data_IF_656585945798
#
_entry.id   IF_656585945798
#
_cell.length_a   1.000
_cell.length_b   1.000
_cell.length_c   1.000
_cell.angle_alpha   90.00
_cell.angle_beta   90.00
_cell.angle_gamma   90.00
#
_symmetry.space_group_name_H-M   'P 1'
#
loop_
_entity.id
_entity.type
_entity.pdbx_description
1 polymer ?
#
# COMPACT_ATOMS: atom_id res chain seq x y z
N UNK A 1 -5.04 29.11 6.42
CA UNK A 1 -4.77 29.03 4.91
C UNK A 1 -5.89 27.91 4.11
N UNK A 2 -7.03 28.17 3.35
CA UNK A 2 -8.15 27.13 3.00
C UNK A 2 -7.35 26.56 2.51
N UNK A 3 -7.83 25.42 2.58
CA UNK A 3 -7.89 23.80 1.59
C UNK A 3 -8.03 24.03 0.30
N UNK A 4 -7.63 24.41 -0.75
CA UNK A 4 -7.67 25.03 -1.99
C UNK A 4 -8.62 23.46 -2.44
N UNK A 5 -9.75 23.80 -2.75
CA UNK A 5 -11.07 22.96 -3.41
C UNK A 5 -10.53 22.50 -4.78
N UNK A 6 -9.53 22.50 -5.45
CA UNK A 6 -8.43 21.58 -6.04
C UNK A 6 -8.00 20.25 -5.83
N UNK A 7 -7.68 20.31 -4.72
CA UNK A 7 -6.93 18.82 -4.26
C UNK A 7 -8.26 17.62 -4.21
N UNK A 8 -9.39 17.85 -4.10
CA UNK A 8 -10.90 17.35 -3.89
C UNK A 8 -10.71 16.51 -5.78
N UNK A 9 -10.67 17.85 -6.41
CA UNK A 9 -11.04 17.36 -8.27
C UNK A 9 -9.94 16.40 -8.68
N UNK A 10 -8.96 16.86 -8.38
CA UNK A 10 -8.05 16.07 -8.98
C UNK A 10 -8.20 14.32 -8.47
N UNK A 11 -8.43 14.31 -7.43
CA UNK A 11 -8.17 12.92 -7.17
C UNK A 11 -10.15 11.73 -7.63
N UNK A 12 -10.37 13.00 -8.09
CA UNK A 12 -12.41 12.08 -8.39
C UNK A 12 -11.69 12.00 -9.89
N UNK A 13 -10.56 12.40 -10.94
CA UNK A 13 -10.18 12.71 -12.29
C UNK A 13 -10.15 11.46 -12.72
N UNK A 14 -11.15 10.14 -12.99
CA UNK A 14 -10.58 9.14 -13.69
C UNK A 14 -11.36 9.03 -14.55
N UNK A 15 -11.11 9.38 -15.76
CA UNK A 15 -11.92 9.50 -17.47
C UNK A 15 -12.61 8.76 -17.14
N UNK A 16 -13.69 8.85 -17.10
CA UNK A 16 -15.09 7.73 -17.25
C UNK A 16 -15.60 7.93 -18.27
N UNK A 17 -15.45 7.14 -18.91
CA UNK A 17 -16.17 6.09 -20.65
C UNK A 17 -17.13 5.10 -20.08
N UNK A 18 -18.53 5.17 -20.01
CA UNK A 18 -19.10 4.33 -19.71
C UNK A 18 -19.19 3.00 -18.88
N UNK A 19 -20.05 2.73 -18.20
CA UNK A 19 -20.11 1.43 -16.99
C UNK A 19 -19.03 1.28 -15.95
N UNK A 20 -19.66 1.53 -14.85
CA UNK A 20 -19.25 1.56 -13.70
C UNK A 20 -19.32 0.05 -12.52
N UNK A 21 -19.23 -0.83 -12.59
CA UNK A 21 -19.02 -2.30 -12.54
C UNK A 21 -18.22 -2.54 -10.99
N UNK A 22 -18.51 -3.47 -10.55
CA UNK A 22 -17.94 -3.99 -8.77
C UNK A 22 -16.29 -3.88 -8.99
N UNK A 23 -15.80 -4.11 -10.60
CA UNK A 23 -14.01 -4.61 -10.37
C UNK A 23 -13.78 -3.22 -10.70
N UNK A 24 -14.11 -2.58 -11.91
CA UNK A 24 -14.00 -0.99 -11.92
C UNK A 24 -13.86 -0.14 -10.23
N UNK A 25 -15.14 0.05 -9.40
CA UNK A 25 -14.78 0.46 -8.33
C UNK A 25 -13.61 0.06 -7.71
N UNK A 26 -13.16 -1.20 -7.56
CA UNK A 26 -12.07 -1.65 -6.76
C UNK A 26 -10.77 -1.41 -7.52
N UNK A 27 -10.93 -1.13 -8.82
CA UNK A 27 -9.22 -0.87 -9.70
C UNK A 27 -9.28 0.68 -9.25
N UNK A 28 -10.34 1.51 -9.41
CA UNK A 28 -9.96 3.05 -8.84
C UNK A 28 -9.65 2.81 -7.43
N UNK A 29 -10.06 2.16 -6.16
CA UNK A 29 -9.77 2.07 -5.11
C UNK A 29 -7.85 1.88 -4.99
N UNK A 30 -7.52 0.54 -5.68
CA UNK A 30 -6.73 0.27 -5.80
C UNK A 30 -5.39 1.54 -6.30
N UNK A 31 -5.27 2.92 -6.87
CA UNK A 31 -5.13 3.65 -7.33
C UNK A 31 -4.71 5.15 -6.06
N UNK A 32 -6.13 5.13 -5.45
CA UNK A 32 -5.85 5.95 -4.38
C UNK A 32 -4.83 6.16 -3.22
N UNK A 33 -4.05 4.77 -2.82
CA UNK A 33 -3.12 5.04 -1.75
C UNK A 33 -1.80 5.71 -2.84
N UNK A 34 -1.55 4.73 -4.05
CA UNK A 34 -0.67 5.59 -5.38
C UNK A 34 -0.85 7.44 -5.22
N UNK A 35 -2.08 8.15 -5.76
CA UNK A 35 -2.21 9.09 -5.56
C UNK A 35 -1.89 9.51 -4.95
N UNK A 36 -1.62 9.43 -3.07
CA UNK A 36 -2.06 9.54 -1.79
C UNK A 36 -0.47 9.94 -1.91
N UNK A 37 0.36 9.01 -1.97
CA UNK A 37 1.69 8.68 -1.51
C UNK A 37 2.45 9.81 -2.81
N UNK A 38 1.87 9.68 -3.82
CA UNK A 38 2.73 10.94 -4.69
C UNK A 38 3.16 12.24 -4.50
N UNK A 39 2.13 12.61 -3.74
CA UNK A 39 1.36 13.98 -2.67
C UNK A 39 2.35 13.96 -1.56
N UNK A 40 2.93 12.73 -1.45
CA UNK A 40 4.11 13.16 0.16
C UNK A 40 5.30 14.59 -0.33
N UNK A 41 5.26 14.97 0.73
CA UNK A 41 6.53 15.90 0.40
C UNK A 41 8.06 15.64 0.22
N UNK A 42 8.93 16.64 -0.22
CA UNK A 42 10.37 15.20 -0.27
C UNK A 42 11.12 15.19 1.37
N UNK A 43 11.06 14.16 1.55
CA UNK A 43 11.96 13.88 2.97
C UNK A 43 13.11 13.31 2.69
N UNK A 44 14.23 14.26 3.76
CA UNK A 44 15.16 13.12 3.49
C UNK A 44 15.36 12.08 4.35
N UNK A 45 16.36 10.91 3.78
CA UNK A 45 16.47 9.90 4.75
C UNK A 45 16.47 9.42 5.99
N UNK A 46 16.68 10.52 6.83
CA UNK A 46 16.50 10.88 8.54
C UNK A 46 15.43 11.03 8.72
N UNK A 47 14.30 11.66 7.63
CA UNK A 47 13.11 12.09 7.74
C UNK A 47 12.66 10.46 7.85
N UNK A 48 12.61 9.88 6.71
CA UNK A 48 12.05 9.16 6.28
C UNK A 48 12.05 7.93 7.54
N UNK A 49 13.41 7.82 7.88
CA UNK A 49 13.05 6.73 9.09
C UNK A 49 13.30 7.72 10.23
N UNK A 50 12.70 8.44 10.86
CA UNK A 50 12.30 8.86 12.00
C UNK A 50 11.02 8.10 12.37
N UNK A 51 10.86 8.40 13.51
CA UNK A 51 9.65 7.77 14.35
C UNK A 51 9.17 8.80 15.42
N UNK A 52 8.11 10.14 14.95
CA UNK A 52 7.62 10.78 15.36
C UNK A 52 6.29 10.71 16.61
N UNK A 53 6.52 11.23 17.26
CA UNK A 53 5.87 11.19 18.83
C UNK A 53 6.28 9.40 19.49
N UNK A 54 7.83 9.14 18.98
CA UNK A 54 8.02 7.93 19.69
C UNK A 54 7.27 6.45 19.04
N UNK A 55 6.62 6.58 17.97
CA UNK A 55 6.09 5.23 17.87
C UNK A 55 6.79 4.65 16.65
N UNK A 56 6.81 3.20 17.00
CA UNK A 56 7.86 1.92 16.76
C UNK A 56 7.96 2.28 15.16
N UNK A 57 7.00 2.60 14.52
CA UNK A 57 7.10 2.37 12.83
C UNK A 57 7.42 3.48 12.59
N UNK A 58 8.61 3.57 11.35
CA UNK A 58 8.83 4.93 10.57
C UNK A 58 8.40 5.27 9.80
N UNK A 59 7.85 6.64 8.62
CA UNK A 59 7.58 6.71 7.74
C UNK A 59 7.93 5.18 6.34
N UNK A 60 9.31 5.29 6.66
CA UNK A 60 9.59 3.91 5.50
C UNK A 60 9.10 2.84 5.71
N UNK A 61 9.39 2.49 7.13
CA UNK A 61 8.58 1.43 7.72
C UNK A 61 6.70 1.13 7.22
N UNK A 62 5.99 2.11 7.62
CA UNK A 62 4.84 2.49 6.79
C UNK A 62 4.56 2.78 5.24
N UNK A 63 5.48 2.87 4.46
CA UNK A 63 5.57 2.77 3.26
C UNK A 63 5.80 1.46 2.37
N UNK A 64 6.86 0.91 3.07
CA UNK A 64 7.66 -0.25 2.97
C UNK A 64 6.72 -1.47 2.92
N UNK A 65 5.62 -1.30 4.32
CA UNK A 65 4.91 -2.08 4.94
C UNK A 65 3.65 -2.40 3.81
N UNK A 66 3.21 -1.29 3.57
CA UNK A 66 1.98 -0.89 2.52
C UNK A 66 2.17 -1.48 1.13
N UNK A 67 3.46 -1.86 0.39
CA UNK A 67 4.05 -2.24 -0.36
C UNK A 67 4.14 -4.11 -0.18
N UNK A 68 4.37 -4.35 0.73
CA UNK A 68 4.74 -5.73 1.29
C UNK A 68 3.34 -6.50 1.01
N UNK A 69 2.35 -6.26 2.28
CA UNK A 69 1.22 -6.38 2.36
C UNK A 69 0.22 -6.28 1.27
N UNK A 70 0.38 -5.40 0.23
CA UNK A 70 -0.04 -6.04 -0.80
C UNK A 70 0.27 -6.93 -1.98
N UNK A 71 1.36 -6.87 -1.86
CA UNK A 71 2.53 -8.20 -2.67
C UNK A 71 2.13 -9.48 -2.20
N UNK A 72 2.45 -9.78 -1.30
CA UNK A 72 2.39 -11.03 -0.62
C UNK A 72 1.02 -11.88 -0.55
N UNK A 73 -0.19 -10.71 -0.13
CA UNK A 73 -1.55 -11.27 -0.38
C UNK A 73 -1.92 -11.34 -1.60
N UNK A 74 -1.66 -10.84 -2.31
CA UNK A 74 -1.70 -10.67 -4.13
C UNK A 74 -1.19 -12.28 -4.81
N UNK A 75 0.03 -12.19 -4.32
CA UNK A 75 0.48 -13.45 -4.89
C UNK A 75 0.16 -14.64 -4.24
N UNK A 76 -0.35 -14.95 -3.16
CA UNK A 76 -1.22 -15.78 -2.87
C UNK A 76 -2.62 -16.03 -3.37
N UNK A 77 -2.92 -14.83 -3.81
CA UNK A 77 -4.43 -14.64 -4.42
C UNK A 77 -4.27 -14.88 -5.73
N UNK A 78 -3.48 -14.89 -7.02
CA UNK A 78 -3.27 -14.85 -8.18
C UNK A 78 -2.03 -15.55 -8.43
N UNK A 79 -1.22 -16.66 -7.51
CA UNK A 79 -0.29 -17.42 -7.73
C UNK A 79 0.94 -17.42 -8.55
N UNK A 80 0.63 -15.74 -8.89
CA UNK A 80 2.15 -15.13 -9.50
C UNK A 80 3.40 -14.66 -8.45
N UNK A 81 4.46 -15.03 -8.70
CA UNK A 81 5.62 -14.61 -7.84
C UNK A 81 5.20 -13.15 -7.24
N UNK A 82 5.48 -12.46 -6.08
CA UNK A 82 5.72 -11.39 -5.59
C UNK A 82 6.40 -10.14 -6.74
N UNK A 83 6.42 -9.16 -6.62
CA UNK A 83 7.10 -8.32 -6.87
C UNK A 83 8.26 -7.62 -6.42
N UNK A 84 8.24 -7.75 -5.42
CA UNK A 84 9.44 -7.97 -4.60
C UNK A 84 10.70 -8.57 -4.61
N UNK A 85 10.86 -9.71 -5.42
CA UNK A 85 11.76 -10.25 -6.12
C UNK A 85 12.53 -8.80 -6.44
N UNK A 86 12.17 -8.10 -7.54
CA UNK A 86 12.91 -7.08 -8.63
C UNK A 86 13.46 -6.17 -7.50
N UNK A 87 12.71 -5.93 -6.28
CA UNK A 87 13.42 -4.84 -5.32
C UNK A 87 13.84 -5.19 -3.77
N UNK A 88 14.13 -6.46 -3.92
CA UNK A 88 14.70 -7.09 -2.21
C UNK A 88 16.22 -6.32 -2.55
N UNK A 89 16.58 -6.94 -3.61
CA UNK A 89 18.54 -6.03 -3.80
C UNK A 89 18.37 -4.63 -3.23
N UNK A 90 17.67 -3.87 -4.50
CA UNK A 90 17.51 -2.45 -4.39
C UNK A 90 17.13 -1.83 -2.92
N UNK A 91 16.49 -2.31 -1.78
CA UNK A 91 16.35 -2.23 -0.66
C UNK A 91 16.93 -2.64 0.68
N UNK A 92 17.93 -3.89 0.49
CA UNK A 92 19.27 -3.87 1.25
C UNK A 92 18.82 -4.06 2.20
N UNK A 93 17.34 -4.53 2.87
CA UNK A 93 16.74 -4.89 4.29
C UNK A 93 17.35 -6.37 5.04
N UNK A 94 17.55 -7.41 3.58
CA UNK A 94 17.94 -8.92 4.54
C UNK A 94 16.71 -9.36 4.76
N UNK A 95 16.86 -10.12 5.52
CA UNK A 95 15.76 -11.14 5.78
C UNK A 95 14.36 -10.46 6.56
N UNK A 96 14.39 -9.36 7.35
CA UNK A 96 13.59 -8.40 7.85
C UNK A 96 12.62 -7.80 6.62
N UNK A 97 13.37 -7.67 5.88
CA UNK A 97 12.49 -7.15 4.21
C UNK A 97 11.71 -8.28 3.45
N UNK A 98 12.02 -9.65 3.61
CA UNK A 98 11.28 -10.23 3.78
C UNK A 98 9.68 -10.75 4.05
N UNK A 99 9.88 -10.36 5.18
CA UNK A 99 8.24 -10.41 6.04
C UNK A 99 7.47 -9.05 5.74
N UNK A 100 6.42 -9.61 6.21
CA UNK A 100 5.18 -8.10 5.92
C UNK A 100 5.02 -6.88 6.92
N UNK A 101 6.07 -7.21 8.65
CA UNK A 101 6.03 -6.12 8.94
C UNK A 101 4.84 -6.81 10.00
N UNK A 102 3.38 -7.08 10.07
CA UNK A 102 3.09 -7.64 11.23
C UNK A 102 3.45 -8.38 12.25
N UNK A 103 3.13 -8.03 13.45
CA UNK A 103 3.46 -8.59 14.75
C UNK A 103 5.42 -8.20 14.38
N UNK A 104 5.84 -7.30 13.92
CA UNK A 104 7.16 -6.56 14.19
C UNK A 104 7.31 -5.94 15.80
N UNK A 105 8.54 -6.47 16.48
CA UNK A 105 8.94 -5.58 18.04
C UNK A 105 9.08 -4.15 17.59
N UNK A 106 9.30 -3.08 18.20
CA UNK A 106 9.82 -2.00 18.09
C UNK A 106 11.32 -2.17 17.57
N UNK A 107 12.27 -3.46 18.11
CA UNK A 107 13.55 -3.40 17.58
C UNK A 107 13.07 -4.03 15.97
N UNK A 108 12.56 -4.85 15.59
CA UNK A 108 12.15 -5.20 14.17
C UNK A 108 11.92 -4.28 13.04
N UNK A 109 10.96 -3.43 13.83
CA UNK A 109 10.43 -1.94 12.88
C UNK A 109 11.37 -0.90 12.78
N UNK A 110 12.15 -0.87 13.90
CA UNK A 110 13.05 0.20 13.32
C UNK A 110 15.10 -0.65 12.52
N UNK A 111 14.90 -1.69 12.19
CA UNK A 111 15.54 -2.21 11.11
C UNK A 111 14.77 -1.85 9.53
N UNK A 112 13.54 -1.17 9.34
CA UNK A 112 13.23 -0.81 8.26
C UNK A 112 14.10 0.43 8.00
N UNK A 113 15.13 0.39 7.70
CA UNK A 113 15.95 1.69 7.08
C UNK A 113 16.32 2.01 5.75
N UNK A 114 15.40 2.90 4.92
CA UNK A 114 15.10 3.31 3.35
C UNK A 114 15.65 4.64 3.07
N UNK A 115 16.83 4.93 2.63
CA UNK A 115 17.62 5.70 2.17
C UNK A 115 16.78 6.47 1.26
N UNK A 116 15.90 5.66 0.32
CA UNK A 116 15.50 6.27 -1.26
C UNK A 116 13.39 6.57 -1.38
N UNK A 117 13.25 7.79 -1.22
CA UNK A 117 11.82 7.97 -0.82
C UNK A 117 11.51 7.29 -2.58
N UNK A 118 11.89 7.67 -3.16
CA UNK A 118 11.41 7.22 -4.66
C UNK A 118 11.15 5.39 -4.44
N UNK A 119 12.30 4.95 -4.21
CA UNK A 119 12.36 3.33 -4.18
C UNK A 119 11.13 2.92 -3.17
N UNK A 120 10.64 3.42 -1.94
CA UNK A 120 9.36 3.19 -1.29
C UNK A 120 8.24 3.59 -2.09
N UNK A 121 7.81 4.26 -3.03
CA UNK A 121 7.04 5.03 -3.81
C UNK A 121 6.80 4.00 -4.47
N UNK A 122 7.79 3.69 -5.82
CA UNK A 122 7.62 2.86 -7.20
C UNK A 122 7.63 1.29 -6.66
N UNK A 123 8.07 0.34 -5.20
CA UNK A 123 7.81 -0.53 -4.62
C UNK A 123 6.43 -0.78 -4.36
N UNK A 124 5.54 0.12 -4.38
CA UNK A 124 4.18 0.22 -3.47
C UNK A 124 3.40 0.66 -4.99
N UNK A 125 3.92 1.67 -5.52
CA UNK A 125 3.24 1.44 -6.66
C UNK A 125 2.99 0.56 -7.38
N UNK A 126 4.39 -0.30 -7.51
CA UNK A 126 4.65 -1.59 -8.44
C UNK A 126 3.40 -2.84 -8.21
N UNK A 127 3.10 -2.60 -6.34
CA UNK A 127 2.28 -3.83 -6.16
C UNK A 127 0.81 -3.21 -6.40
N UNK A 128 0.25 -1.96 -6.16
CA UNK A 128 -0.81 -1.76 -6.09
C UNK A 128 -0.89 -1.87 -7.38
N UNK A 129 -0.33 -1.37 -8.99
CA UNK A 129 -0.95 -1.75 -10.08
C UNK A 129 -0.98 -3.23 -10.10
N UNK A 130 -0.10 -4.10 -9.82
CA UNK A 130 -0.54 -5.19 -10.19
C UNK A 130 -1.42 -6.07 -9.94
N UNK A 131 -2.06 -5.32 -8.69
CA UNK A 131 -3.20 -5.57 -7.70
C UNK A 131 -4.07 -5.07 -8.69
N UNK A 132 -4.27 -3.89 -9.30
CA UNK A 132 -5.16 -3.31 -9.75
C UNK A 132 -5.56 -3.95 -11.23
N UNK A 133 -3.99 -4.63 -12.17
CA UNK A 133 -4.35 -5.84 -13.30
C UNK A 133 -5.31 -7.00 -12.75
N UNK A 134 -4.71 -7.43 -11.73
CA UNK A 134 -5.59 -8.43 -11.21
C UNK A 134 -7.43 -8.62 -11.41
N UNK A 135 -7.39 -7.45 -10.59
CA UNK A 135 -8.82 -7.28 -10.12
C UNK A 135 -9.62 -6.90 -11.22
N UNK A 136 -8.56 -6.13 -12.34
CA UNK A 136 -9.20 -6.34 -13.93
C UNK A 136 -9.98 -7.28 -14.40
N UNK A 137 -9.24 -8.85 -14.56
CA UNK A 137 -9.50 -9.73 -14.72
C UNK A 137 -10.55 -10.74 -14.21
N UNK A 138 -11.21 -10.26 -12.55
CA UNK A 138 -12.06 -11.50 -12.18
C UNK A 138 -13.32 -10.54 -12.78
N UNK A 139 -14.24 -12.02 -12.28
CA UNK A 139 -15.63 -11.64 -12.75
C UNK A 139 -16.58 -11.30 -11.39
N UNK A 140 -17.46 -11.04 -11.12
CA UNK A 140 -18.01 -11.46 -9.90
C UNK A 140 -18.27 -12.73 -8.89
N UNK A 141 -18.13 -13.86 -9.82
CA UNK A 141 -18.15 -14.95 -9.25
C UNK A 141 -16.89 -15.49 -8.83
N UNK A 142 -15.84 -14.84 -9.31
CA UNK A 142 -14.18 -14.87 -8.68
C UNK A 142 -14.66 -14.04 -7.05
N UNK A 143 -14.38 -13.13 -7.37
CA UNK A 143 -14.73 -11.80 -6.63
C UNK A 143 -15.51 -13.03 -5.30
N UNK A 144 -16.85 -13.68 -5.26
CA UNK A 144 -17.91 -14.39 -4.36
C UNK A 144 -17.03 -15.60 -4.13
N UNK A 145 -15.73 -16.16 -4.37
CA UNK A 145 -15.56 -17.08 -4.42
C UNK A 145 -14.59 -17.48 -2.00
N UNK A 146 -15.05 -18.44 -1.85
CA UNK A 146 -14.20 -18.52 -0.64
C UNK A 146 -13.04 -18.82 -0.39
N UNK A 147 -12.49 -18.02 -0.22
CA UNK A 147 -10.89 -18.31 0.27
C UNK A 147 -10.17 -18.56 1.59
N UNK A 148 -10.69 -18.11 2.53
CA UNK A 148 -10.37 -18.64 3.78
C UNK A 148 -11.46 -19.12 4.81
N UNK A 149 -11.70 -20.16 5.30
CA UNK A 149 -12.43 -20.90 5.80
C UNK A 149 -12.24 -20.75 7.40
N UNK A 150 -11.36 -19.85 7.96
CA UNK A 150 -10.64 -20.06 9.39
C UNK A 150 -11.15 -18.67 9.67
N UNK A 151 -11.72 -17.97 9.34
CA UNK A 151 -12.57 -16.91 9.88
C UNK A 151 -14.43 -17.19 9.66
N UNK A 152 -14.83 -16.47 10.62
CA UNK A 152 -16.70 -16.16 10.21
C UNK A 152 -17.01 -14.71 10.77
N UNK A 153 -17.76 -14.45 9.80
CA UNK A 153 -17.96 -14.99 7.99
C UNK A 153 -16.43 -15.38 7.59
N UNK A 154 -16.60 -16.79 7.01
CA UNK A 154 -15.82 -16.79 5.85
C UNK A 154 -15.03 -15.64 5.09
N UNK A 155 -13.78 -15.82 4.42
CA UNK A 155 -13.56 -14.27 4.00
C UNK A 155 -13.40 -14.57 2.54
N UNK A 156 -14.12 -13.80 1.63
CA UNK A 156 -14.07 -14.08 0.29
C UNK A 156 -13.01 -13.53 -0.24
N UNK A 157 -12.80 -13.77 -1.75
CA UNK A 157 -11.72 -13.14 -2.34
C UNK A 157 -11.48 -11.25 -2.55
N UNK A 158 -13.14 -11.31 -2.63
CA UNK A 158 -13.45 -9.54 -2.88
C UNK A 158 -13.47 -9.01 -1.24
N UNK A 159 -13.41 -9.57 -0.43
CA UNK A 159 -13.49 -9.12 1.08
C UNK A 159 -11.48 -8.80 1.14
N UNK A 160 -11.26 -10.21 0.87
CA UNK A 160 -9.75 -10.07 1.09
C UNK A 160 -9.33 -8.72 -0.15
N UNK A 161 -9.58 -8.61 -0.85
CA UNK A 161 -9.14 -7.33 -1.66
C UNK A 161 -9.35 -6.04 -1.04
N UNK A 162 -10.68 -6.06 -0.55
CA UNK A 162 -10.86 -4.87 0.07
C UNK A 162 -9.83 -4.36 1.18
N UNK A 163 -9.41 -5.63 2.15
CA UNK A 163 -8.99 -5.31 3.11
C UNK A 163 -7.48 -5.03 2.62
N UNK A 164 -6.87 -5.82 1.37
CA UNK A 164 -5.19 -4.92 1.20
C UNK A 164 -5.46 -3.91 0.93
N UNK A 165 -7.03 -3.31 -0.07
CA UNK A 165 -6.79 -1.89 -0.16
C UNK A 165 -6.82 -0.89 0.34
N UNK A 166 -7.77 -1.35 1.73
CA UNK A 166 -7.94 -0.64 3.35
C UNK A 166 -6.92 -0.20 3.64
N UNK A 167 -6.24 -1.44 3.92
CA UNK A 167 -4.39 -1.57 4.89
C UNK A 167 -3.91 -0.79 4.11
N UNK A 168 -3.29 -0.76 2.91
CA UNK A 168 -2.48 0.28 2.61
C UNK A 168 -3.13 1.85 2.45
N UNK A 169 -4.24 1.78 2.17
CA UNK A 169 -4.65 3.38 1.89
C UNK A 169 -4.44 4.25 3.38
N UNK A 170 -4.47 3.39 4.79
CA UNK A 170 -4.80 3.78 5.93
C UNK A 170 -3.32 4.26 6.01
N UNK A 171 -2.08 3.12 5.82
CA UNK A 171 -0.68 3.38 6.40
C UNK A 171 -0.12 4.42 5.19
N UNK A 172 -0.47 4.51 4.27
CA UNK A 172 -0.06 5.66 3.39
C UNK A 172 -0.63 6.92 3.88
N UNK A 173 -1.70 7.55 4.38
CA UNK A 173 -2.48 7.82 5.13
C UNK A 173 -1.72 8.73 6.56
N UNK A 174 -1.48 7.49 7.16
CA UNK A 174 -0.20 7.61 8.52
C UNK A 174 0.59 8.12 8.08
N UNK A 175 1.44 7.65 6.66
CA UNK A 175 2.65 8.34 6.58
C UNK A 175 2.60 9.57 6.39
N UNK A 176 1.64 10.18 5.45
CA UNK A 176 1.38 11.46 4.97
C UNK A 176 0.97 11.96 6.69
N UNK A 177 0.43 12.00 7.50
CA UNK A 177 0.20 12.59 8.68
C UNK A 177 1.59 12.57 9.51
N UNK A 178 2.64 11.34 9.38
CA UNK A 178 3.95 11.70 10.03
C UNK A 178 4.61 12.66 9.09
N UNK A 179 4.62 12.72 8.15
CA UNK A 179 5.65 13.47 7.52
C UNK A 179 5.49 14.54 7.38
N UNK A 180 4.15 15.20 7.90
CA UNK A 180 3.51 16.74 8.58
C UNK A 180 3.68 17.19 9.82
N UNK A 181 3.86 16.43 10.17
CA UNK A 181 4.57 16.64 11.40
C UNK A 181 6.61 17.02 11.56
N UNK A 182 6.96 16.39 10.77
CA UNK A 182 8.37 16.51 10.62
C UNK A 182 8.47 17.93 9.66
N UNK A 183 7.11 18.58 8.77
CA UNK A 183 7.73 19.55 7.92
C UNK A 183 7.35 20.93 8.47
N UNK A 184 7.53 20.72 9.57
CA UNK A 184 7.12 22.10 10.18
C UNK A 184 7.72 22.80 11.30
#
# INVERSE_FOLDING_TARGET
>A
MPLSSRLTADLCAVAHNGDMNITALLQDLSQRPIQAVEQLPHLSAEQLNAHPGGHPNSIAWLLWHSGREVDVQLSHLSGTPEVWEDFRQRFNLGEVGDSLGYGHSPEQAAEIVVEDQQLLIDYLRAALNACGVYIAGLSEADLAEIIDHNWDPAVTRGARLISILDDAAQHVGQAAYAAGILNR
#
